data_IF_607667103279
#
_entry.id   IF_607667103279
#
_cell.length_a   1.000
_cell.length_b   1.000
_cell.length_c   1.000
_cell.angle_alpha   90.00
_cell.angle_beta   90.00
_cell.angle_gamma   90.00
#
_symmetry.space_group_name_H-M   'P 1'
#
loop_
_entity.id
_entity.type
_entity.pdbx_description
1 polymer ?
#
# COMPACT_ATOMS: atom_id res chain seq x y z
N UNK A 1 2.76 -9.47 38.47
CA UNK A 1 2.75 -7.83 37.29
C UNK A 1 3.26 -7.77 36.06
N UNK A 2 2.76 -8.36 34.94
CA UNK A 2 3.82 -8.14 34.16
C UNK A 2 3.80 -6.27 33.65
N UNK A 3 4.49 -5.85 33.90
CA UNK A 3 4.67 -4.22 33.64
C UNK A 3 4.40 -4.16 31.92
N UNK A 4 3.62 -3.46 31.56
CA UNK A 4 3.08 -3.20 30.41
C UNK A 4 4.76 -2.52 29.93
N UNK A 5 5.56 -2.45 29.21
CA UNK A 5 6.41 -2.24 28.56
C UNK A 5 5.90 -0.54 27.37
N UNK A 6 6.61 0.40 28.05
CA UNK A 6 6.03 1.63 27.55
C UNK A 6 6.26 1.92 25.96
N UNK A 7 5.31 1.88 24.95
CA UNK A 7 5.58 1.90 23.71
C UNK A 7 6.21 3.46 23.57
N UNK A 8 7.45 3.49 23.12
CA UNK A 8 7.89 4.87 22.64
C UNK A 8 7.47 5.72 22.11
N UNK A 9 7.36 6.82 22.37
CA UNK A 9 6.10 8.13 21.78
C UNK A 9 6.80 8.38 20.30
N UNK A 10 8.09 7.58 19.80
CA UNK A 10 7.99 7.77 18.44
C UNK A 10 7.53 6.67 17.33
N UNK A 11 6.84 5.60 18.25
CA UNK A 11 5.98 4.84 17.27
C UNK A 11 4.23 5.29 17.30
N UNK A 12 3.94 6.22 18.29
CA UNK A 12 2.63 6.52 18.35
C UNK A 12 2.69 7.02 17.15
N UNK A 13 3.30 8.33 16.46
CA UNK A 13 3.45 9.17 15.17
C UNK A 13 3.52 8.65 14.46
N UNK A 14 3.98 7.27 13.96
CA UNK A 14 4.41 6.98 13.17
C UNK A 14 3.19 6.53 12.03
N UNK A 15 3.08 6.88 10.65
CA UNK A 15 1.79 6.26 9.98
C UNK A 15 1.63 4.85 9.75
N UNK A 16 0.29 4.36 10.01
CA UNK A 16 -0.15 2.82 10.11
C UNK A 16 -0.42 2.91 7.70
N UNK A 17 0.45 2.68 7.11
CA UNK A 17 -0.31 1.98 5.81
C UNK A 17 -0.16 0.52 5.68
N UNK A 18 -1.46 0.64 4.95
CA UNK A 18 -2.12 -1.03 4.33
C UNK A 18 -1.66 -0.87 3.03
N UNK A 19 -1.00 -2.12 2.50
CA UNK A 19 -0.28 -2.33 1.22
C UNK A 19 -0.99 -3.47 0.67
N UNK A 20 -1.95 -3.15 -0.46
CA UNK A 20 -2.82 -4.54 -1.31
C UNK A 20 -1.54 -4.95 -2.36
N UNK A 21 -1.07 -6.31 -2.34
CA UNK A 21 0.00 -6.49 -3.06
C UNK A 21 -0.50 -7.95 -4.36
N UNK A 22 -0.30 -7.48 -5.65
CA UNK A 22 -0.46 -8.88 -6.67
C UNK A 22 0.34 -9.99 -6.14
N UNK A 23 -0.39 -11.30 -5.78
CA UNK A 23 0.06 -12.82 -5.40
C UNK A 23 1.19 -13.26 -6.62
N UNK A 24 0.98 -12.64 -7.85
CA UNK A 24 1.71 -13.22 -9.31
C UNK A 24 3.20 -12.65 -9.04
N UNK A 25 3.59 -11.11 -9.14
CA UNK A 25 4.93 -11.17 -9.08
C UNK A 25 5.41 -9.93 -8.17
N UNK A 26 4.04 -8.90 -7.50
CA UNK A 26 4.67 -8.11 -6.01
C UNK A 26 5.13 -9.10 -5.02
N UNK A 27 4.18 -9.95 -5.10
CA UNK A 27 4.27 -10.62 -3.40
C UNK A 27 5.76 -11.93 -3.48
N UNK A 28 5.63 -12.40 -4.70
CA UNK A 28 6.74 -12.97 -4.98
C UNK A 28 8.30 -12.00 -5.02
N UNK A 29 8.02 -10.43 -5.24
CA UNK A 29 9.50 -9.66 -5.26
C UNK A 29 9.47 -9.35 -3.87
N UNK A 30 8.64 -9.27 -2.83
CA UNK A 30 8.53 -9.20 -1.67
C UNK A 30 8.98 -10.21 -0.74
N UNK A 31 9.11 -11.57 -1.40
CA UNK A 31 9.73 -12.80 -0.85
C UNK A 31 11.12 -13.06 -1.40
N UNK A 32 11.57 -12.59 -2.38
CA UNK A 32 12.68 -12.09 -2.85
C UNK A 32 13.63 -11.20 -2.04
N UNK A 33 13.16 -9.74 -1.54
CA UNK A 33 13.69 -8.87 -0.57
C UNK A 33 13.85 -9.60 1.07
N UNK A 34 12.99 -10.32 1.14
CA UNK A 34 12.98 -10.80 2.65
C UNK A 34 14.19 -12.28 2.16
N UNK A 35 14.41 -12.97 1.10
CA UNK A 35 15.29 -13.67 0.91
C UNK A 35 17.15 -13.05 1.19
N UNK A 36 16.96 -11.87 0.49
CA UNK A 36 18.17 -11.01 0.36
C UNK A 36 18.56 -10.09 1.78
N UNK A 37 17.65 -10.29 2.34
CA UNK A 37 17.57 -9.50 3.92
C UNK A 37 17.90 -8.27 3.64
N UNK A 38 16.48 -7.31 2.87
CA UNK A 38 16.48 -6.23 2.57
C UNK A 38 14.84 -5.76 3.92
N UNK A 39 15.76 -4.93 4.32
CA UNK A 39 14.51 -4.62 5.46
C UNK A 39 12.87 -3.54 5.15
N UNK A 40 11.71 -3.71 5.64
CA UNK A 40 11.40 -2.89 5.30
C UNK A 40 10.42 -2.31 6.35
N UNK A 41 9.83 -1.58 6.61
CA UNK A 41 9.24 -0.95 7.50
C UNK A 41 8.55 -1.79 8.53
N UNK A 42 8.69 -1.81 9.60
CA UNK A 42 7.60 -2.63 10.29
C UNK A 42 5.88 -2.00 10.18
N UNK A 43 5.87 -0.41 9.53
CA UNK A 43 4.57 0.24 10.12
C UNK A 43 3.56 -0.16 8.71
N UNK A 44 4.04 -1.28 8.02
CA UNK A 44 3.68 -1.34 6.41
C UNK A 44 2.49 -3.20 6.79
N UNK A 45 1.82 -3.08 6.47
CA UNK A 45 0.37 -4.22 6.51
C UNK A 45 0.36 -4.65 5.31
N UNK A 46 0.87 -5.61 5.07
CA UNK A 46 0.84 -6.42 3.78
C UNK A 46 -0.09 -7.19 3.29
N UNK A 47 -1.58 -7.13 2.71
CA UNK A 47 -2.24 -7.98 2.12
C UNK A 47 -2.60 -8.34 0.82
N UNK A 48 -1.54 -9.64 0.87
CA UNK A 48 -2.14 -10.28 -0.92
C UNK A 48 -2.87 -10.64 -1.29
N UNK A 49 -3.37 -10.02 -2.74
CA UNK A 49 -4.43 -10.32 -3.32
C UNK A 49 -3.87 -10.84 -4.71
N UNK A 50 -5.32 -11.67 -5.21
CA UNK A 50 -4.87 -12.71 -6.68
C UNK A 50 -4.31 -11.15 -7.48
N UNK A 51 -5.24 -10.20 -7.83
CA UNK A 51 -5.10 -9.26 -8.83
C UNK A 51 -5.41 -8.05 -8.49
N UNK A 52 -4.77 -6.60 -8.09
CA UNK A 52 -4.98 -5.50 -7.73
C UNK A 52 -6.39 -5.24 -8.77
N UNK A 53 -6.11 -5.35 -9.93
CA UNK A 53 -8.03 -5.23 -10.43
C UNK A 53 -9.00 -5.48 -9.68
N UNK A 54 -9.04 -6.66 -8.68
CA UNK A 54 -9.76 -6.90 -7.80
C UNK A 54 -10.51 -6.03 -6.66
N UNK A 55 -9.20 -5.27 -6.52
CA UNK A 55 -9.50 -4.11 -5.63
C UNK A 55 -10.86 -3.36 -5.41
N UNK A 56 -11.96 -2.74 -4.72
CA UNK A 56 -12.70 -2.24 -4.60
C UNK A 56 -12.45 -0.99 -4.15
N UNK A 57 -13.30 0.38 -4.29
CA UNK A 57 -13.36 1.42 -3.38
C UNK A 57 -13.73 1.29 -1.94
N UNK A 58 -14.47 0.02 -1.92
CA UNK A 58 -15.65 -0.26 -0.57
C UNK A 58 -14.59 -0.64 0.46
N UNK A 59 -13.58 -1.15 0.13
CA UNK A 59 -11.77 -1.85 0.56
C UNK A 59 -11.30 -0.19 0.88
N UNK A 60 -11.28 0.01 0.16
CA UNK A 60 -10.12 1.36 0.00
C UNK A 60 -10.75 2.35 1.63
N UNK A 61 -12.06 2.49 1.33
CA UNK A 61 -12.52 3.38 2.07
C UNK A 61 -13.11 2.66 3.35
N UNK A 62 -13.10 1.70 3.94
CA UNK A 62 -13.16 1.05 4.96
C UNK A 62 -12.28 0.97 5.68
N UNK A 63 -10.96 1.20 5.26
CA UNK A 63 -9.87 0.59 5.70
C UNK A 63 -8.91 2.34 6.32
N UNK A 64 -10.00 3.44 5.58
CA UNK A 64 -9.07 4.89 5.53
C UNK A 64 -9.79 4.97 7.02
N UNK A 65 -11.53 4.62 6.65
CA UNK A 65 -12.21 4.87 7.73
C UNK A 65 -11.86 4.46 9.26
N UNK A 66 -11.05 3.00 9.35
CA UNK A 66 -10.61 2.61 10.21
C UNK A 66 -9.20 3.37 10.79
N UNK A 67 -8.78 4.10 10.34
CA UNK A 67 -8.04 5.08 10.91
C UNK A 67 -6.26 4.58 9.70
N UNK A 68 -6.44 3.77 9.04
CA UNK A 68 -5.01 3.88 7.84
C UNK A 68 -5.02 5.31 7.32
N UNK A 69 -3.17 5.66 7.54
CA UNK A 69 -2.88 7.02 7.10
C UNK A 69 -3.05 6.58 5.64
N UNK A 70 -2.15 5.60 4.80
CA UNK A 70 -2.42 5.53 3.42
C UNK A 70 -2.35 4.19 3.23
N UNK A 71 -2.46 4.16 2.09
CA UNK A 71 -3.11 2.58 1.52
C UNK A 71 -1.82 2.44 0.03
N UNK A 72 -1.54 1.84 0.11
CA UNK A 72 -0.25 1.24 -1.06
C UNK A 72 -0.86 0.03 -1.93
N UNK A 73 -1.02 0.37 -3.11
CA UNK A 73 -1.47 -0.57 -4.09
C UNK A 73 -0.41 -1.48 -4.72
N UNK A 74 0.23 -2.58 -5.06
CA UNK A 74 1.73 -3.19 -5.85
C UNK A 74 0.82 -4.14 -6.88
N UNK A 75 1.13 -3.50 -8.11
CA UNK A 75 0.71 -4.68 -9.01
C UNK A 75 1.59 -4.98 -9.85
N UNK A 76 1.21 -6.12 -11.00
CA UNK A 76 2.24 -6.26 -12.07
C UNK A 76 2.13 -5.32 -12.78
N UNK A 77 3.42 -5.12 -13.90
CA UNK A 77 3.12 -4.08 -14.74
C UNK A 77 2.17 -4.34 -15.80
N UNK A 78 1.78 -3.23 -16.63
CA UNK A 78 1.22 -3.66 -17.62
C UNK A 78 1.92 -3.80 -18.95
N UNK A 79 0.93 -3.82 -20.07
CA UNK A 79 1.89 -3.61 -21.45
C UNK A 79 2.01 -4.67 -22.13
N UNK A 80 2.54 -5.01 -23.52
CA UNK A 80 2.51 -6.09 -24.14
C UNK A 80 2.96 -7.16 -23.41
N UNK A 81 4.18 -6.98 -22.76
CA UNK A 81 4.85 -7.88 -22.67
C UNK A 81 4.64 -8.60 -21.07
N UNK A 82 3.56 -8.82 -20.78
CA UNK A 82 2.76 -8.37 -19.55
C UNK A 82 2.87 -9.46 -18.47
N UNK A 83 3.18 -8.91 -17.47
CA UNK A 83 3.49 -10.32 -16.49
C UNK A 83 2.34 -10.87 -15.74
N UNK A 84 0.99 -9.97 -15.47
CA UNK A 84 -0.18 -9.80 -15.11
C UNK A 84 -0.90 -10.77 -15.51
N UNK A 85 -1.04 -12.05 -14.85
CA UNK A 85 -2.06 -13.51 -14.38
C UNK A 85 -3.07 -13.36 -15.19
N UNK A 86 -3.83 -12.45 -15.05
CA UNK A 86 -5.76 -11.71 -15.32
C UNK A 86 -5.31 -10.75 -17.00
N UNK A 87 -4.23 -10.65 -17.24
CA UNK A 87 -3.82 -9.92 -18.35
C UNK A 87 -4.14 -8.61 -18.42
N UNK A 88 -5.42 -8.29 -18.08
CA UNK A 88 -5.79 -6.62 -18.02
C UNK A 88 -6.17 -6.14 -16.41
N UNK A 89 -5.64 -6.88 -15.38
CA UNK A 89 -5.86 -6.45 -13.97
C UNK A 89 -5.09 -4.84 -13.75
N UNK A 90 -3.89 -4.97 -14.13
CA UNK A 90 -3.61 -3.49 -13.88
C UNK A 90 -3.83 -2.63 -14.17
N UNK A 91 -4.28 -2.81 -15.82
CA UNK A 91 -5.02 -1.61 -16.42
C UNK A 91 -6.53 -1.01 -16.23
N UNK A 92 -6.96 -2.17 -15.69
CA UNK A 92 -8.39 -2.22 -15.07
C UNK A 92 -8.16 -0.69 -13.70
N UNK A 93 -7.01 -1.30 -12.79
CA UNK A 93 -6.90 -1.01 -11.84
C UNK A 93 -6.54 0.77 -12.10
N UNK A 94 -5.60 0.96 -13.16
CA UNK A 94 -5.08 2.44 -13.84
C UNK A 94 -6.61 2.90 -14.25
N UNK A 95 -7.83 2.44 -15.00
CA UNK A 95 -8.64 3.25 -15.16
C UNK A 95 -9.81 3.11 -14.12
N UNK A 96 -9.27 2.60 -12.92
CA UNK A 96 -9.93 2.64 -11.84
C UNK A 96 -10.00 3.80 -10.72
N UNK A 97 -8.45 4.54 -11.17
CA UNK A 97 -7.56 5.47 -9.96
C UNK A 97 -8.66 6.88 -9.78
N UNK A 98 -9.07 7.25 -11.15
CA UNK A 98 -10.33 8.04 -11.14
C UNK A 98 -11.16 8.19 -10.59
N UNK A 99 -12.21 6.84 -10.42
CA UNK A 99 -13.21 6.72 -9.34
C UNK A 99 -12.78 7.00 -7.55
N UNK A 100 -10.91 6.63 -7.72
CA UNK A 100 -10.84 6.42 -6.14
C UNK A 100 -10.23 7.81 -5.74
N UNK A 101 -9.82 8.97 -6.44
CA UNK A 101 -9.54 9.54 -6.26
C UNK A 101 -10.80 10.60 -5.93
N UNK A 102 -12.18 10.46 -6.52
CA UNK A 102 -13.62 10.66 -6.53
C UNK A 102 -13.94 10.46 -5.12
N UNK A 103 -13.51 9.45 -4.59
CA UNK A 103 -13.54 8.40 -2.97
C UNK A 103 -12.94 9.59 -2.45
N UNK A 104 -11.75 9.78 -2.31
CA UNK A 104 -10.95 10.68 -1.62
C UNK A 104 -11.64 11.94 -1.34
N UNK A 105 -12.05 12.58 -2.16
CA UNK A 105 -12.95 13.66 -2.20
C UNK A 105 -14.08 14.11 -1.32
N UNK A 106 -14.76 12.92 -1.87
CA UNK A 106 -16.05 12.75 -0.82
C UNK A 106 -15.66 12.38 0.61
N UNK A 107 -14.59 11.67 1.31
CA UNK A 107 -14.14 11.91 2.02
C UNK A 107 -13.96 12.63 3.05
N UNK A 108 -13.10 14.02 2.08
CA UNK A 108 -12.30 15.32 2.29
C UNK A 108 -11.19 14.84 2.80
N UNK A 109 -10.27 13.49 2.42
CA UNK A 109 -9.17 12.94 2.51
C UNK A 109 -8.10 13.53 0.99
N UNK A 110 -7.14 13.39 1.62
CA UNK A 110 -5.66 13.99 0.71
C UNK A 110 -5.20 12.75 -0.42
N UNK A 111 -5.11 13.25 -1.93
CA UNK A 111 -5.29 12.14 -3.15
C UNK A 111 -3.89 11.22 -2.78
N UNK A 112 -3.00 11.62 -2.26
CA UNK A 112 -1.84 11.05 -1.85
C UNK A 112 -2.14 9.79 -1.09
N UNK A 113 -2.78 9.65 -0.20
CA UNK A 113 -3.37 8.65 0.47
C UNK A 113 -3.42 7.00 0.18
N UNK A 114 -4.08 7.34 -1.47
CA UNK A 114 -3.58 6.28 -2.58
C UNK A 114 -2.81 6.10 -3.03
N UNK A 115 -1.98 5.17 -3.20
CA UNK A 115 -0.82 5.42 -4.40
C UNK A 115 -1.40 4.05 -4.99
N UNK A 116 -0.63 4.01 -6.51
CA UNK A 116 -0.72 2.64 -6.89
C UNK A 116 0.74 3.10 -7.82
N UNK A 117 1.35 1.69 -7.70
CA UNK A 117 3.21 0.96 -7.77
C UNK A 117 2.39 -0.08 -8.76
N UNK A 118 3.28 -0.25 -9.89
CA UNK A 118 3.92 -1.24 -10.38
C UNK A 118 4.89 -2.26 -10.17
N UNK A 119 5.33 -3.37 -10.34
CA UNK A 119 6.38 -4.05 -9.90
C UNK A 119 6.33 -5.07 -10.82
N UNK A 120 7.85 -5.77 -11.57
CA UNK A 120 8.39 -6.75 -11.18
C UNK A 120 9.16 -7.55 -10.52
N UNK A 121 8.79 -8.70 -10.56
CA UNK A 121 9.68 -9.37 -9.76
C UNK A 121 11.34 -9.09 -9.50
N UNK A 122 12.03 -8.84 -10.52
CA UNK A 122 13.36 -8.82 -10.64
C UNK A 122 13.55 -7.86 -9.71
N UNK A 123 12.52 -6.63 -9.64
CA UNK A 123 12.38 -5.27 -9.12
C UNK A 123 12.80 -5.15 -7.57
N UNK A 124 12.79 -6.21 -7.06
CA UNK A 124 12.64 -6.57 -5.28
C UNK A 124 13.52 -5.17 -4.80
N UNK A 125 14.53 -5.52 -5.54
CA UNK A 125 15.56 -4.14 -4.78
C UNK A 125 15.28 -2.94 -4.21
N UNK A 126 13.94 -2.59 -5.21
CA UNK A 126 13.18 -1.23 -5.13
C UNK A 126 12.14 -1.17 -4.07
N UNK A 127 12.39 -2.37 -3.64
CA UNK A 127 11.09 -2.62 -2.49
C UNK A 127 11.06 -1.57 -1.47
N UNK A 128 11.94 -1.69 -0.59
CA UNK A 128 12.48 -0.59 0.42
C UNK A 128 12.52 0.82 0.27
N UNK A 129 12.77 1.33 -0.94
CA UNK A 129 13.06 2.56 -1.63
C UNK A 129 11.41 3.56 -1.58
N UNK A 130 10.51 2.11 -2.32
CA UNK A 130 8.75 2.73 -2.67
C UNK A 130 8.38 2.67 -0.90
N UNK A 131 8.64 1.74 -0.21
CA UNK A 131 7.86 2.08 0.71
C UNK A 131 8.41 3.45 1.53
N UNK A 132 9.89 3.54 1.79
CA UNK A 132 10.18 4.31 2.31
C UNK A 132 9.91 5.80 1.95
N UNK A 133 9.59 5.70 0.68
CA UNK A 133 9.30 7.10 0.20
C UNK A 133 7.55 6.93 0.15
N UNK A 134 7.32 6.41 0.50
CA UNK A 134 5.43 6.20 0.30
C UNK A 134 5.56 7.10 1.75
N UNK A 135 6.12 6.11 2.83
CA UNK A 135 5.85 6.69 4.14
C UNK A 135 6.11 8.57 4.46
N UNK A 136 7.28 8.75 3.90
CA UNK A 136 7.85 10.12 3.55
C UNK A 136 6.25 10.95 3.62
N UNK A 137 5.93 10.71 2.24
CA UNK A 137 4.78 11.28 1.29
C UNK A 137 3.68 11.47 2.61
N UNK A 138 3.77 10.25 3.14
CA UNK A 138 2.05 10.66 4.05
C UNK A 138 2.63 10.93 5.36
N UNK A 139 3.81 11.02 5.58
CA UNK A 139 4.27 11.95 7.52
C UNK A 139 4.38 13.16 7.20
N UNK A 140 4.49 13.29 5.70
CA UNK A 140 4.31 15.26 5.17
C UNK A 140 2.62 15.17 5.55
N UNK A 141 1.99 14.37 4.93
CA UNK A 141 0.62 15.06 4.81
C UNK A 141 0.26 14.69 6.11
N UNK A 142 0.54 14.01 7.12
CA UNK A 142 0.11 14.19 8.27
C UNK A 142 -1.01 12.36 9.23
N UNK A 143 -1.42 12.64 9.83
CA UNK A 143 -2.31 11.52 10.43
C UNK A 143 -3.68 11.40 9.93
N UNK A 144 -4.25 10.32 9.79
CA UNK A 144 -5.89 10.02 8.94
C UNK A 144 -6.77 11.26 10.08
N UNK A 145 -7.40 12.09 9.40
CA UNK A 145 -8.13 12.71 10.37
C UNK A 145 -9.74 11.37 11.08
N UNK A 146 -9.44 10.32 11.07
CA UNK A 146 -10.38 8.97 11.13
C UNK A 146 -9.75 8.25 12.10
N UNK A 147 -8.23 8.84 12.38
CA UNK A 147 -7.37 7.50 13.33
C UNK A 147 -7.92 8.31 14.67
N UNK A 148 -8.66 6.81 15.89
CA UNK A 148 -9.08 8.02 17.30
C UNK A 148 -10.28 7.76 17.20
N UNK A 149 -11.17 7.40 15.93
CA UNK A 149 -12.61 7.65 16.14
C UNK A 149 -13.45 6.53 16.73
#
# INVERSE_FOLDING_TARGET
MIKSIPIPDEFEEKPRILAFICENDAYPAFDLAAQHRLRISPFVRIIPVRCIGSINRIWLSDALSQGYDGILQIGCKPGEDYQCHFITGSELMETRSENIQETLQTMMLEPERIQTVFLEIDEYPRIPEIIDEYLETIEDIGPNPFKGL
#
